data_IF_584927080842
#
_entry.id   IF_584927080842
#
_cell.length_a   1.000
_cell.length_b   1.000
_cell.length_c   1.000
_cell.angle_alpha   90.00
_cell.angle_beta   90.00
_cell.angle_gamma   90.00
#
_symmetry.space_group_name_H-M   'P 1'
#
loop_
_entity.id
_entity.type
_entity.pdbx_description
1 polymer ?
#
# COMPACT_ATOMS: atom_id res chain seq x y z
N UNK A 1 -16.50 -11.73 -17.57
CA UNK A 1 -15.72 -11.92 -16.47
C UNK A 1 -16.37 -11.66 -14.99
N UNK A 2 -16.58 -12.78 -14.29
CA UNK A 2 -16.75 -12.05 -12.94
C UNK A 2 -15.69 -11.07 -11.96
N UNK A 3 -16.20 -10.23 -11.38
CA UNK A 3 -15.19 -9.34 -10.55
C UNK A 3 -14.91 -9.82 -9.35
N UNK A 4 -13.30 -9.83 -8.83
CA UNK A 4 -12.77 -10.47 -7.97
C UNK A 4 -13.10 -10.27 -6.51
N UNK A 5 -13.47 -10.32 -5.51
CA UNK A 5 -14.04 -10.12 -4.44
C UNK A 5 -12.89 -9.69 -3.46
N UNK A 6 -13.18 -8.81 -2.65
CA UNK A 6 -12.24 -8.01 -1.61
C UNK A 6 -11.14 -9.16 -1.25
N UNK A 7 -11.81 -10.68 -0.89
CA UNK A 7 -10.97 -11.47 0.08
C UNK A 7 -10.01 -11.83 -0.93
N UNK A 8 -10.78 -12.30 -2.20
CA UNK A 8 -9.46 -12.52 -3.62
C UNK A 8 -8.09 -11.57 -4.09
N UNK A 9 -8.84 -10.16 -4.33
CA UNK A 9 -7.75 -9.21 -4.38
C UNK A 9 -6.78 -9.24 -2.98
N UNK A 10 -7.00 -9.79 -1.39
CA UNK A 10 -6.08 -9.66 -0.68
C UNK A 10 -5.12 -10.71 -0.80
N UNK A 11 -5.96 -11.95 -1.04
CA UNK A 11 -5.44 -13.30 -0.90
C UNK A 11 -3.80 -12.81 -2.41
N UNK A 12 -4.57 -12.43 -3.47
CA UNK A 12 -3.48 -12.09 -4.71
C UNK A 12 -2.42 -10.95 -4.19
N UNK A 13 -2.61 -10.39 -3.30
CA UNK A 13 -1.65 -9.22 -2.88
C UNK A 13 -0.83 -9.70 -1.92
N UNK A 14 -1.08 -10.85 -0.58
CA UNK A 14 -0.25 -11.76 -0.31
C UNK A 14 0.58 -13.03 -1.09
N UNK A 15 0.07 -13.39 -1.61
CA UNK A 15 0.78 -14.17 -2.51
C UNK A 15 1.56 -13.50 -3.42
N UNK A 16 1.67 -12.60 -4.14
CA UNK A 16 2.45 -11.80 -5.04
C UNK A 16 3.55 -10.89 -3.79
N UNK A 17 3.31 -10.51 -2.32
CA UNK A 17 4.28 -10.11 -1.76
C UNK A 17 5.54 -11.45 -1.10
N UNK A 18 4.72 -12.71 -1.07
CA UNK A 18 5.69 -13.75 -1.10
C UNK A 18 6.86 -14.24 -2.04
N UNK A 19 5.74 -13.97 -3.41
CA UNK A 19 6.43 -14.11 -4.88
C UNK A 19 7.70 -13.46 -5.25
N UNK A 20 7.59 -11.81 -4.35
CA UNK A 20 8.02 -10.64 -4.35
C UNK A 20 9.26 -10.91 -3.82
N UNK A 21 9.70 -12.04 -2.44
CA UNK A 21 10.94 -12.28 -1.05
C UNK A 21 11.02 -10.60 -0.81
N UNK A 22 10.58 -9.97 -0.72
CA UNK A 22 10.46 -8.74 0.27
C UNK A 22 9.29 -8.21 1.37
N UNK A 23 9.47 -7.47 2.22
CA UNK A 23 8.02 -7.11 2.98
C UNK A 23 7.83 -5.92 2.07
N UNK A 24 6.31 -6.12 2.50
CA UNK A 24 5.58 -5.00 1.78
C UNK A 24 5.89 -3.39 2.46
N UNK A 25 6.87 -2.99 3.21
CA UNK A 25 7.03 -1.77 3.52
C UNK A 25 8.08 -1.44 2.61
N UNK A 26 8.91 -2.15 2.25
CA UNK A 26 10.27 -2.47 1.11
C UNK A 26 9.39 -2.63 -0.50
N UNK A 27 8.65 -3.44 -0.41
CA UNK A 27 7.94 -3.21 -1.98
C UNK A 27 7.09 -1.72 -2.05
N UNK A 28 6.84 -1.30 -0.97
CA UNK A 28 5.75 0.09 -0.83
C UNK A 28 6.84 1.51 -1.28
N UNK A 29 7.97 1.22 -0.61
CA UNK A 29 8.76 1.86 -0.67
C UNK A 29 10.18 2.33 -1.41
N UNK A 30 10.04 1.52 -2.67
CA UNK A 30 11.07 1.26 -3.67
C UNK A 30 10.07 0.24 -4.82
N UNK A 31 9.37 -0.39 -4.83
CA UNK A 31 8.91 -1.48 -6.13
C UNK A 31 7.79 -0.99 -6.18
N UNK A 32 7.09 -0.48 -5.63
CA UNK A 32 5.37 -0.10 -5.73
C UNK A 32 5.02 -0.09 -6.79
N UNK A 33 5.17 0.72 -8.17
CA UNK A 33 5.19 0.62 -9.61
C UNK A 33 4.71 -0.31 -9.85
N UNK A 34 6.32 -1.31 -9.87
CA UNK A 34 6.62 -2.91 -10.54
C UNK A 34 5.13 -3.35 -10.02
N UNK A 35 4.97 -3.41 -8.44
CA UNK A 35 4.00 -4.29 -8.17
C UNK A 35 2.55 -3.65 -8.64
N UNK A 36 2.51 -2.47 -8.20
CA UNK A 36 0.79 -2.27 -8.49
C UNK A 36 0.72 -2.65 -10.14
N UNK A 37 1.04 -2.64 -10.98
CA UNK A 37 1.57 -2.65 -12.47
C UNK A 37 1.10 -4.19 -12.22
N UNK A 38 1.35 -5.33 -11.82
CA UNK A 38 1.73 -6.48 -12.04
C UNK A 38 0.73 -6.82 -11.12
N UNK A 39 0.06 -6.29 -10.41
CA UNK A 39 -1.54 -6.83 -9.31
C UNK A 39 -2.73 -5.98 -10.36
N UNK A 40 -2.89 -5.02 -11.41
CA UNK A 40 -3.27 -4.47 -12.66
C UNK A 40 -3.18 -5.18 -13.35
N UNK A 41 -2.81 -6.11 -13.55
CA UNK A 41 -2.68 -6.74 -15.24
C UNK A 41 -3.11 -8.17 -14.55
N UNK A 42 -2.99 -8.86 -12.99
CA UNK A 42 -3.99 -9.70 -12.56
C UNK A 42 -5.64 -9.64 -12.65
N UNK A 43 -5.69 -8.73 -12.30
CA UNK A 43 -6.70 -8.07 -12.00
C UNK A 43 -7.75 -7.29 -13.04
N UNK A 44 -7.51 -7.32 -14.36
CA UNK A 44 -7.73 -6.96 -15.70
C UNK A 44 -7.51 -5.83 -15.69
N UNK A 45 -8.93 -5.60 -16.94
CA UNK A 45 -9.20 -3.81 -17.13
C UNK A 45 -9.82 -3.26 -16.31
N UNK A 46 -10.40 -3.76 -15.31
CA UNK A 46 -11.32 -2.92 -14.35
C UNK A 46 -10.14 -2.26 -13.19
N UNK A 47 -8.86 -2.71 -13.37
CA UNK A 47 -7.99 -2.04 -12.30
C UNK A 47 -7.42 -0.74 -12.94
N UNK A 48 -6.98 -0.12 -12.00
CA UNK A 48 -6.26 0.87 -12.27
C UNK A 48 -4.76 1.07 -11.73
N UNK A 49 -3.97 1.55 -12.00
CA UNK A 49 -2.71 2.04 -11.84
C UNK A 49 -2.56 3.55 -11.31
N UNK A 50 -2.66 3.87 -9.59
CA UNK A 50 -2.86 5.36 -9.49
C UNK A 50 -1.10 5.61 -8.63
N UNK A 51 -1.10 6.99 -9.09
CA UNK A 51 0.29 7.25 -8.40
C UNK A 51 -0.24 8.97 -7.76
N UNK A 52 0.50 8.95 -6.99
CA UNK A 52 0.56 9.78 -6.18
C UNK A 52 0.79 11.24 -6.80
N UNK A 53 2.02 11.01 -7.68
CA UNK A 53 2.55 12.26 -7.84
C UNK A 53 1.48 12.70 -9.20
N UNK A 54 0.80 12.17 -9.87
CA UNK A 54 0.25 12.30 -11.17
C UNK A 54 -1.54 12.91 -10.71
N UNK A 55 -2.15 11.79 -9.37
CA UNK A 55 -3.68 11.78 -9.21
C UNK A 55 -4.25 12.40 -8.33
N UNK A 56 -3.01 12.36 -7.34
CA UNK A 56 -2.85 13.05 -6.00
C UNK A 56 -2.16 14.44 -5.63
N UNK A 57 -2.28 15.58 -6.38
CA UNK A 57 -1.14 16.65 -6.50
C UNK A 57 -1.16 17.31 -5.11
N UNK A 58 -2.26 17.50 -4.84
CA UNK A 58 -2.18 18.63 -3.33
C UNK A 58 -1.07 18.26 -2.07
N UNK A 59 -0.06 16.89 -2.51
CA UNK A 59 0.87 16.76 -1.54
C UNK A 59 1.21 16.35 -0.54
N UNK A 60 -0.40 15.46 -0.85
CA UNK A 60 -0.84 14.62 0.66
C UNK A 60 0.61 13.40 0.90
N UNK A 61 1.03 12.94 -0.22
CA UNK A 61 1.85 11.97 -0.31
C UNK A 61 2.74 11.64 -1.15
N UNK A 62 4.03 12.29 -1.12
CA UNK A 62 5.43 12.07 -2.27
C UNK A 62 5.41 10.12 -2.61
N UNK A 63 5.22 10.14 -3.65
CA UNK A 63 6.14 8.82 -4.00
C UNK A 63 5.74 7.76 -4.35
N UNK A 64 4.46 7.08 -4.46
CA UNK A 64 3.81 6.12 -4.61
C UNK A 64 2.71 5.52 -5.50
N UNK A 65 2.94 4.25 -5.69
CA UNK A 65 1.50 3.97 -7.01
C UNK A 65 1.31 2.38 -6.21
N UNK A 66 0.05 2.77 -6.58
CA UNK A 66 -1.19 1.32 -5.78
C UNK A 66 -2.37 1.30 -6.65
N UNK A 67 -3.18 0.34 -6.46
CA UNK A 67 -4.29 0.05 -7.26
C UNK A 67 -5.65 0.41 -6.87
N UNK A 68 -6.13 0.83 -7.99
CA UNK A 68 -7.72 1.40 -7.41
C UNK A 68 -8.10 0.04 -8.11
N UNK A 69 -8.80 -0.35 -7.73
CA UNK A 69 -10.29 -1.66 -8.20
C UNK A 69 -11.82 -1.68 -7.18
N UNK A 70 -12.72 -1.69 -8.01
CA UNK A 70 -14.03 -1.65 -7.11
C UNK A 70 -14.43 -0.50 -6.03
N UNK A 71 -13.46 0.72 -6.60
CA UNK A 71 -13.84 1.58 -6.01
C UNK A 71 -13.02 1.66 -4.63
N UNK A 72 -11.95 0.34 -4.43
CA UNK A 72 -11.09 0.14 -2.96
C UNK A 72 -9.67 0.41 -3.43
N UNK A 73 -8.67 1.22 -2.86
CA UNK A 73 -7.39 1.22 -3.02
C UNK A 73 -7.02 -0.06 -1.95
N UNK A 74 -5.69 -0.45 -2.90
CA UNK A 74 -4.66 -1.43 -1.99
C UNK A 74 -3.24 -1.56 -3.31
N UNK A 75 -2.40 -1.30 -1.77
CA UNK A 75 -1.40 -1.69 -2.21
C UNK A 75 -0.67 -3.18 -1.19
N UNK A 76 0.57 -2.88 -1.09
CA UNK A 76 1.48 -4.52 -0.40
C UNK A 76 1.13 -4.20 1.37
N UNK A 77 0.67 -3.04 1.56
CA UNK A 77 0.27 -3.29 3.17
C UNK A 77 -1.05 -2.81 3.52
N UNK A 78 -1.92 -2.89 2.72
CA UNK A 78 -3.17 -2.65 2.94
C UNK A 78 -3.66 -3.15 1.66
N UNK A 79 -3.60 -4.83 1.97
CA UNK A 79 -4.29 -6.39 1.23
C UNK A 79 -5.81 -6.13 1.30
N UNK A 80 -6.46 -5.82 2.14
CA UNK A 80 -7.76 -5.74 2.57
C UNK A 80 -8.47 -4.36 1.57
N UNK A 81 -7.53 -3.62 1.37
CA UNK A 81 -8.18 -2.12 0.50
C UNK A 81 -8.84 -1.20 1.42
N UNK A 82 -8.88 -0.20 1.16
CA UNK A 82 -9.77 0.84 1.64
C UNK A 82 -10.53 1.83 0.89
N UNK A 83 -11.35 2.77 1.09
CA UNK A 83 -12.17 3.44 0.40
C UNK A 83 -11.54 4.56 -0.32
N UNK A 84 -10.36 5.02 0.79
CA UNK A 84 -9.79 6.84 0.62
C UNK A 84 -8.26 6.10 0.76
N UNK A 85 -7.51 7.00 -0.18
CA UNK A 85 -5.91 6.21 -0.25
C UNK A 85 -5.22 6.80 1.19
N UNK A 86 -5.71 8.01 1.88
CA UNK A 86 -5.16 8.29 3.06
C UNK A 86 -5.60 7.51 4.12
N UNK A 87 -5.96 6.81 3.72
CA UNK A 87 -5.80 5.54 4.94
C UNK A 87 -5.27 4.05 4.57
N UNK A 88 -4.45 3.82 3.54
CA UNK A 88 -3.80 3.18 3.30
C UNK A 88 -2.33 3.34 4.34
N UNK A 89 -2.06 2.29 4.88
CA UNK A 89 -1.40 2.26 5.66
C UNK A 89 0.29 2.65 5.46
N UNK A 90 0.86 2.55 4.55
CA UNK A 90 1.48 3.12 3.29
C UNK A 90 1.70 4.53 4.15
N UNK A 91 0.46 5.31 3.35
CA UNK A 91 0.41 6.72 3.63
C UNK A 91 -0.08 7.50 4.94
N UNK A 92 -0.99 6.45 6.35
CA UNK A 92 -0.51 6.90 7.46
C UNK A 92 0.81 6.81 8.26
N UNK A 93 1.57 5.97 7.78
CA UNK A 93 2.71 5.73 8.13
C UNK A 93 3.88 7.10 7.71
N UNK A 94 3.61 7.62 6.68
CA UNK A 94 4.63 7.98 6.08
C UNK A 94 4.03 9.66 6.61
N UNK A 95 2.82 9.57 7.03
CA UNK A 95 1.91 11.06 7.60
C UNK A 95 2.96 11.19 9.18
N UNK A 96 2.87 9.87 9.70
CA UNK A 96 2.96 9.56 11.08
C UNK A 96 4.70 10.35 11.57
N UNK A 97 5.52 9.71 10.73
CA UNK A 97 6.50 10.16 10.36
C UNK A 97 7.11 11.39 10.42
N UNK A 98 6.30 12.24 8.89
CA UNK A 98 6.27 13.46 8.36
C UNK A 98 6.24 14.76 9.57
N UNK A 99 4.90 13.97 10.90
CA UNK A 99 4.54 15.22 11.74
C UNK A 99 5.66 14.67 12.50
N UNK A 100 6.13 14.40 13.36
CA UNK A 100 6.58 13.58 14.22
C UNK A 100 8.23 14.30 14.61
N UNK A 101 8.83 14.96 15.50
CA UNK A 101 9.81 15.74 16.10
C UNK A 101 11.02 14.79 15.11
N UNK A 102 11.85 15.77 14.72
CA UNK A 102 13.28 15.08 14.12
C UNK A 102 14.11 13.95 14.56
N UNK A 103 14.09 13.87 16.36
CA UNK A 103 14.34 13.19 16.96
C UNK A 103 13.60 12.25 17.45
N UNK A 104 12.64 11.58 17.09
CA UNK A 104 11.67 10.25 16.93
C UNK A 104 12.10 9.43 16.18
N UNK A 105 12.36 8.26 16.73
CA UNK A 105 12.62 6.67 15.41
C UNK A 105 11.24 6.75 14.72
N UNK A 106 11.43 6.42 12.90
CA UNK A 106 10.36 6.11 12.98
C UNK A 106 9.14 4.92 13.28
N UNK A 107 9.55 3.69 13.66
CA UNK A 107 8.87 3.09 14.14
C UNK A 107 7.68 3.83 15.38
N UNK A 108 8.86 4.56 16.42
CA UNK A 108 8.09 5.20 17.58
C UNK A 108 6.87 6.13 16.98
N UNK A 109 7.39 7.00 15.69
CA UNK A 109 6.66 7.85 15.48
C UNK A 109 4.87 7.18 14.71
N UNK A 110 5.24 6.00 14.52
CA UNK A 110 4.12 4.54 13.42
C UNK A 110 3.21 4.72 15.10
N UNK A 111 3.74 3.95 15.79
CA UNK A 111 3.33 3.47 17.39
C UNK A 111 2.45 4.83 18.17
N UNK A 112 3.19 5.48 17.80
CA UNK A 112 2.30 6.73 19.19
C UNK A 112 1.04 7.90 17.97
N UNK A 113 1.24 7.72 16.91
CA UNK A 113 0.50 8.31 16.07
C UNK A 113 -0.63 7.14 15.60
N UNK A 114 -0.46 5.22 15.23
CA UNK A 114 -1.30 4.92 14.93
C UNK A 114 -1.85 3.87 15.92
N UNK A 115 -1.48 4.01 17.57
CA UNK A 115 -1.74 3.13 18.50
C UNK A 115 -1.15 1.49 18.28
N UNK A 116 -0.57 1.38 16.67
CA UNK A 116 -0.16 -0.11 17.12
C UNK A 116 1.64 -0.04 16.52
N UNK A 117 2.41 -1.15 15.96
CA UNK A 117 3.47 -1.51 15.81
C UNK A 117 3.15 -1.22 13.93
N UNK A 118 4.16 -0.90 13.15
CA UNK A 118 3.66 -0.55 11.75
C UNK A 118 3.60 -2.38 11.20
N UNK A 119 2.65 -2.93 9.99
CA UNK A 119 2.15 -3.55 9.94
C UNK A 119 3.35 -4.02 8.30
N UNK A 120 4.06 -5.35 8.68
CA UNK A 120 4.88 -5.67 7.76
C UNK A 120 4.60 -6.80 7.10
N UNK A 121 3.67 -7.37 5.89
CA UNK A 121 3.84 -8.85 5.46
C UNK A 121 4.43 -8.70 4.93
N UNK A 122 4.89 -9.99 5.84
CA UNK A 122 6.61 -10.70 4.96
C UNK A 122 6.13 -12.13 4.26
N UNK A 123 7.17 -12.75 3.53
CA UNK A 123 6.89 -14.29 2.95
C UNK A 123 7.14 -14.84 4.18
N UNK A 124 6.06 -16.04 3.75
CA UNK A 124 6.16 -17.30 5.05
C UNK A 124 7.37 -18.12 4.76
N UNK A 125 8.18 -18.11 5.97
CA UNK A 125 9.21 -19.61 5.93
C UNK A 125 8.50 -20.52 5.59
#
# INVERSE_FOLDING_TARGET
MDKYSREQVADMIRAKIDAFGEDAWFINNGWCWVFANGLAEKLGPDAKVVNSCHHYRDGTFPGHSWVEYNGLHFDAETPDGVSEPRQMQYHRRLRAIADSPDNVDENQAVIDALGHEPIYYAPGF
#
